data_IF_396216412308
#
_entry.id   IF_396216412308
#
_cell.length_a   1.000
_cell.length_b   1.000
_cell.length_c   1.000
_cell.angle_alpha   90.00
_cell.angle_beta   90.00
_cell.angle_gamma   90.00
#
_symmetry.space_group_name_H-M   'P 1'
#
loop_
_entity.id
_entity.type
_entity.pdbx_description
1 polymer ?
#
# COMPACT_ATOMS: atom_id res chain seq x y z
N UNK A 1 13.08 8.21 14.42
CA UNK A 1 13.35 9.15 12.85
C UNK A 1 11.70 7.81 12.51
N UNK A 2 10.65 8.81 12.25
CA UNK A 2 9.67 8.20 11.15
C UNK A 2 10.05 7.40 9.66
N UNK A 3 9.91 6.72 9.70
CA UNK A 3 9.88 6.22 8.48
C UNK A 3 9.35 7.39 6.84
N UNK A 4 8.09 8.04 7.50
CA UNK A 4 7.24 9.12 6.92
C UNK A 4 8.10 10.71 6.52
N UNK A 5 9.16 10.76 7.49
CA UNK A 5 9.18 12.20 7.59
C UNK A 5 10.29 12.75 6.48
N UNK A 6 11.13 11.73 5.64
CA UNK A 6 11.70 11.85 4.82
C UNK A 6 10.66 11.46 2.69
N UNK A 7 9.93 11.26 3.11
CA UNK A 7 8.99 10.68 2.16
C UNK A 7 9.26 11.62 1.16
N UNK A 8 8.74 12.99 1.47
CA UNK A 8 8.40 13.89 0.75
C UNK A 8 9.33 15.29 0.68
N UNK A 9 10.38 14.73 1.49
CA UNK A 9 11.72 15.85 1.80
C UNK A 9 12.71 15.81 1.00
N UNK A 10 12.67 14.68 -0.30
CA UNK A 10 13.62 14.97 -1.57
C UNK A 10 14.10 13.73 -1.82
N UNK A 11 14.26 12.68 -0.68
CA UNK A 11 14.95 11.58 -1.51
C UNK A 11 14.22 10.02 -2.28
N UNK A 12 12.85 10.37 -2.27
CA UNK A 12 12.39 8.79 -2.46
C UNK A 12 11.96 9.05 -4.18
N UNK A 13 11.13 10.10 -4.27
CA UNK A 13 11.23 10.51 -5.88
C UNK A 13 11.75 10.42 -7.03
N UNK A 14 13.30 10.48 -6.38
CA UNK A 14 14.25 9.99 -7.60
C UNK A 14 15.22 8.85 -7.92
N UNK A 15 14.24 8.41 -6.40
CA UNK A 15 15.42 6.87 -6.99
C UNK A 15 14.38 5.71 -7.53
N UNK A 16 12.92 6.08 -7.36
CA UNK A 16 11.52 4.92 -7.89
C UNK A 16 11.18 5.56 -8.88
N UNK A 17 12.23 4.43 -10.45
CA UNK A 17 11.34 4.21 -11.69
C UNK A 17 10.11 3.60 -12.09
N UNK A 18 9.09 4.22 -12.78
CA UNK A 18 7.98 3.68 -12.62
C UNK A 18 6.34 4.70 -12.08
N UNK A 19 5.61 3.34 -12.10
CA UNK A 19 4.44 4.25 -11.38
C UNK A 19 4.10 4.84 -10.09
N UNK A 20 4.79 4.16 -9.26
CA UNK A 20 4.59 4.80 -7.79
C UNK A 20 5.73 5.99 -7.94
N UNK A 21 6.92 5.92 -8.51
CA UNK A 21 7.83 7.18 -8.86
C UNK A 21 6.88 8.41 -9.58
N UNK A 22 6.18 8.40 -10.44
CA UNK A 22 5.58 9.10 -11.48
C UNK A 22 4.65 9.66 -10.18
N UNK A 23 3.87 8.92 -9.32
CA UNK A 23 3.05 9.37 -8.36
C UNK A 23 3.72 10.08 -7.87
N UNK A 24 4.46 9.86 -7.15
CA UNK A 24 5.33 10.81 -6.24
C UNK A 24 5.74 12.08 -6.49
N UNK A 25 6.60 12.27 -7.73
CA UNK A 25 7.38 13.35 -8.38
C UNK A 25 6.00 14.11 -8.47
N UNK A 26 4.85 13.76 -9.05
CA UNK A 26 3.90 14.54 -9.60
C UNK A 26 3.54 15.21 -8.19
N UNK A 27 3.46 14.89 -6.97
CA UNK A 27 2.95 15.71 -5.74
C UNK A 27 4.28 16.40 -5.12
N UNK A 28 5.25 16.62 -5.51
CA UNK A 28 6.42 17.29 -5.09
C UNK A 28 6.44 18.32 -6.09
N UNK A 29 5.82 18.45 -7.10
CA UNK A 29 5.80 19.71 -8.28
C UNK A 29 6.86 19.58 -9.09
N UNK A 30 6.81 19.19 -10.74
CA UNK A 30 7.77 19.13 -11.49
C UNK A 30 8.51 19.98 -11.95
N UNK A 31 9.51 20.38 -10.92
CA UNK A 31 11.16 20.33 -11.30
C UNK A 31 12.08 19.45 -11.43
N UNK A 32 11.58 18.32 -12.53
CA UNK A 32 12.60 17.09 -12.66
C UNK A 32 13.50 17.58 -13.42
N UNK A 33 14.90 18.18 -12.65
CA UNK A 33 15.96 18.25 -12.93
C UNK A 33 16.42 16.39 -13.23
N UNK A 34 17.42 16.57 -14.44
CA UNK A 34 17.29 15.46 -14.72
C UNK A 34 18.65 15.35 -14.07
N UNK A 35 18.75 14.80 -12.34
CA UNK A 35 20.10 14.71 -11.76
C UNK A 35 20.23 12.94 -12.20
N UNK A 36 21.20 12.90 -12.50
CA UNK A 36 21.86 11.29 -12.53
C UNK A 36 21.45 9.86 -11.87
N UNK A 37 20.69 9.08 -12.68
CA UNK A 37 20.59 7.75 -12.11
C UNK A 37 21.78 7.77 -11.09
N UNK A 38 21.21 7.97 -9.53
CA UNK A 38 21.63 7.81 -8.40
C UNK A 38 21.63 5.98 -8.20
N UNK A 39 23.21 6.06 -8.10
CA UNK A 39 22.75 4.04 -8.16
C UNK A 39 22.08 3.83 -6.45
N UNK A 40 20.93 2.64 -6.62
CA UNK A 40 20.72 2.26 -5.65
C UNK A 40 21.25 1.67 -4.32
N UNK A 41 21.87 2.38 -3.72
CA UNK A 41 21.87 1.88 -2.50
C UNK A 41 20.95 1.29 -1.53
N UNK A 42 20.97 0.04 -1.70
CA UNK A 42 19.68 -0.34 -1.05
C UNK A 42 19.92 -0.75 0.33
N UNK A 43 19.35 0.51 0.92
CA UNK A 43 19.36 0.25 2.71
C UNK A 43 17.79 -0.38 3.28
N UNK A 44 17.84 -1.24 4.20
CA UNK A 44 16.51 -1.45 4.46
C UNK A 44 15.75 -0.17 4.90
N UNK A 45 15.99 0.92 4.88
CA UNK A 45 15.18 2.06 5.29
C UNK A 45 14.61 2.50 4.29
N UNK A 46 15.42 2.36 2.96
CA UNK A 46 14.58 2.37 1.86
C UNK A 46 13.44 1.66 1.38
N UNK A 47 13.45 0.59 1.54
CA UNK A 47 12.70 -1.01 1.55
C UNK A 47 11.31 -0.90 2.32
N UNK A 48 11.58 0.07 3.19
CA UNK A 48 10.31 0.20 4.16
C UNK A 48 9.55 1.17 3.86
N UNK A 49 9.97 2.69 3.23
CA UNK A 49 9.23 3.86 2.73
C UNK A 49 8.57 3.09 1.51
N UNK A 50 9.53 2.30 0.54
CA UNK A 50 8.49 2.01 -0.85
C UNK A 50 7.79 1.33 -0.16
N UNK A 51 7.90 0.36 0.98
CA UNK A 51 6.60 -0.41 1.13
C UNK A 51 5.58 -0.07 1.82
N UNK A 52 5.89 1.24 2.51
CA UNK A 52 4.70 1.86 3.24
C UNK A 52 3.77 2.85 2.22
N UNK A 53 4.87 3.16 1.34
CA UNK A 53 3.80 4.06 0.18
C UNK A 53 3.04 3.26 -0.69
N UNK A 54 3.24 2.27 -1.11
CA UNK A 54 2.78 1.48 -1.87
C UNK A 54 1.51 0.95 -1.32
N UNK A 55 1.64 0.85 0.12
CA UNK A 55 0.57 0.49 0.80
C UNK A 55 -0.80 1.34 0.62
N UNK A 56 -0.26 2.23 1.31
CA UNK A 56 -1.05 3.75 1.04
C UNK A 56 -1.36 3.72 -0.83
N UNK A 57 -1.09 3.93 -1.74
CA UNK A 57 -1.27 3.48 -2.87
C UNK A 57 -2.23 2.58 -3.40
N UNK A 58 -1.71 1.12 -3.42
CA UNK A 58 -3.07 0.09 -3.14
C UNK A 58 -4.21 0.27 -2.52
N UNK A 59 -4.15 0.81 -1.00
CA UNK A 59 -5.52 1.48 -0.31
C UNK A 59 -6.16 1.87 -0.67
N UNK A 60 -5.34 3.33 -1.33
CA UNK A 60 -6.36 4.23 -1.89
C UNK A 60 -7.61 3.64 -3.32
N UNK A 61 -6.50 2.86 -4.20
CA UNK A 61 -7.02 2.42 -5.59
C UNK A 61 -8.04 1.38 -4.83
N UNK A 62 -8.29 0.53 -3.87
CA UNK A 62 -9.17 -0.14 -3.03
C UNK A 62 -10.30 0.58 -2.97
N UNK A 63 -10.19 1.43 -1.96
CA UNK A 63 -11.06 2.59 -1.36
C UNK A 63 -12.07 3.04 -3.00
N UNK A 64 -11.27 3.33 -4.03
CA UNK A 64 -11.87 3.92 -5.16
C UNK A 64 -12.48 2.50 -5.87
N UNK A 65 -11.98 1.49 -5.63
CA UNK A 65 -13.31 0.64 -6.49
C UNK A 65 -14.33 0.14 -5.83
N UNK A 66 -14.23 0.28 -4.17
CA UNK A 66 -15.50 0.16 -3.93
C UNK A 66 -16.16 1.64 -3.82
N UNK A 67 -16.21 3.03 -4.11
CA UNK A 67 -16.28 4.39 -4.57
C UNK A 67 -16.65 5.13 -3.30
N UNK A 68 -16.85 4.56 -2.09
CA UNK A 68 -16.26 4.73 -0.43
C UNK A 68 -15.39 4.53 0.26
N UNK A 69 -14.84 5.47 1.26
CA UNK A 69 -14.02 5.26 1.84
C UNK A 69 -14.51 5.49 3.71
N UNK A 70 -14.78 4.34 4.45
CA UNK A 70 -15.02 4.53 5.84
C UNK A 70 -14.29 5.25 6.71
N UNK A 71 -14.79 5.91 7.81
CA UNK A 71 -13.97 6.69 8.87
C UNK A 71 -13.15 5.44 9.53
N UNK A 72 -13.78 4.46 9.58
CA UNK A 72 -12.87 2.81 10.29
C UNK A 72 -11.78 2.61 9.30
N UNK A 73 -11.95 2.56 8.00
CA UNK A 73 -10.83 2.30 6.91
C UNK A 73 -9.75 3.16 7.07
N UNK A 74 -9.81 4.68 7.22
CA UNK A 74 -8.86 5.61 7.71
C UNK A 74 -8.28 4.95 8.28
N UNK A 75 -8.93 4.90 10.09
CA UNK A 75 -8.02 4.65 11.54
C UNK A 75 -7.75 3.48 10.36
N UNK A 76 -7.76 2.53 10.35
CA UNK A 76 -7.51 1.32 9.87
C UNK A 76 -6.31 0.78 9.22
N UNK A 77 -5.65 1.93 8.31
CA UNK A 77 -4.70 2.36 7.37
C UNK A 77 -3.50 3.41 8.59
N UNK A 78 -4.25 4.63 8.90
CA UNK A 78 -3.56 4.98 9.75
C UNK A 78 -2.26 4.34 11.41
N UNK A 79 -3.34 3.10 11.74
CA UNK A 79 -2.75 2.39 12.50
C UNK A 79 -2.24 1.40 12.13
N UNK A 80 -2.25 0.70 11.30
CA UNK A 80 -1.81 -0.58 10.61
C UNK A 80 -0.14 0.28 9.91
N UNK A 81 -0.30 1.22 9.20
CA UNK A 81 1.14 1.87 8.88
C UNK A 81 1.70 2.79 9.67
N UNK A 82 1.38 3.03 11.27
CA UNK A 82 1.54 3.45 12.34
C UNK A 82 2.22 5.09 11.54
N UNK A 83 1.24 5.64 11.36
CA UNK A 83 1.45 7.36 10.66
C UNK A 83 1.64 8.14 11.84
N UNK A 84 2.17 8.70 11.96
CA UNK A 84 2.32 9.55 13.28
C UNK A 84 1.61 10.98 12.95
N UNK A 85 0.74 11.70 13.39
CA UNK A 85 -0.17 12.73 13.68
C UNK A 85 0.87 14.07 12.78
N UNK A 86 1.67 13.89 12.82
CA UNK A 86 2.06 15.28 12.06
C UNK A 86 2.68 14.52 10.83
N UNK A 87 2.39 13.80 10.59
CA UNK A 87 2.95 13.13 9.26
C UNK A 87 1.82 13.04 8.12
N UNK A 88 0.26 12.79 9.15
CA UNK A 88 -0.85 12.43 8.04
C UNK A 88 -1.40 13.15 7.06
N UNK A 89 -0.93 14.13 7.28
CA UNK A 89 -1.18 15.53 5.93
C UNK A 89 -0.61 15.09 4.65
N UNK A 90 1.02 14.45 4.88
CA UNK A 90 1.31 13.79 4.02
C UNK A 90 0.94 12.71 2.91
N UNK A 91 0.50 11.62 4.33
CA UNK A 91 0.25 10.37 3.56
C UNK A 91 -1.54 10.88 3.13
N UNK A 92 -1.84 11.71 3.33
CA UNK A 92 -2.69 11.70 2.80
C UNK A 92 -2.83 12.41 1.38
N UNK A 93 -1.90 13.40 1.29
CA UNK A 93 -1.43 13.45 -0.13
C UNK A 93 -1.49 12.75 -1.04
N UNK A 94 -0.88 11.61 -0.46
CA UNK A 94 -0.18 10.56 -1.85
C UNK A 94 -1.58 9.33 -1.43
N UNK A 95 -2.39 9.53 -0.52
CA UNK A 95 -3.63 8.66 -0.43
C UNK A 95 -4.36 9.45 -2.12
N UNK A 96 -4.95 10.79 -1.63
CA UNK A 96 -5.91 11.72 -2.62
C UNK A 96 -5.17 11.49 -3.78
N UNK A 97 -4.35 11.63 -4.48
CA UNK A 97 -3.40 11.59 -6.12
C UNK A 97 -3.28 10.17 -5.86
N UNK A 98 -3.41 8.84 -5.31
CA UNK A 98 -3.33 7.55 -5.75
C UNK A 98 -5.01 7.37 -6.21
N UNK A 99 -6.16 8.03 -5.46
CA UNK A 99 -7.23 8.05 -5.30
C UNK A 99 -7.96 8.92 -7.24
N UNK A 100 -7.18 9.87 -7.47
CA UNK A 100 -7.38 10.73 -8.27
C UNK A 100 -6.74 10.56 -9.73
N UNK A 101 -5.64 9.65 -9.63
CA UNK A 101 -4.76 9.13 -10.34
C UNK A 101 -5.73 7.81 -11.40
N UNK A 102 -5.49 8.68 -13.00
CA UNK A 102 -6.49 7.90 -13.80
C UNK A 102 -5.96 6.18 -14.16
N UNK A 103 -4.86 5.92 -13.50
CA UNK A 103 -4.13 4.50 -13.96
C UNK A 103 -4.69 3.55 -12.78
N UNK A 104 -4.87 2.28 -13.37
CA UNK A 104 -5.79 1.20 -12.38
C UNK A 104 -4.61 1.06 -11.14
N UNK A 105 -4.72 -0.31 -10.49
CA UNK A 105 -4.05 -0.66 -9.02
C UNK A 105 -3.02 -1.66 -10.00
N UNK A 106 -3.51 -1.87 -11.22
CA UNK A 106 -2.52 -3.38 -11.45
C UNK A 106 -1.24 -2.80 -11.90
N UNK A 107 -0.82 -1.58 -12.75
CA UNK A 107 0.98 -1.18 -12.97
C UNK A 107 1.32 -1.26 -11.48
N UNK A 108 0.38 -0.73 -10.35
CA UNK A 108 1.43 -0.41 -8.82
C UNK A 108 1.74 -1.40 -8.44
N UNK A 109 0.98 -3.11 -8.87
CA UNK A 109 1.01 -4.30 -7.99
C UNK A 109 2.01 -4.38 -8.92
N UNK A 110 2.00 -4.53 -10.11
CA UNK A 110 3.58 -5.15 -11.09
C UNK A 110 4.66 -4.74 -10.19
N UNK A 111 5.06 -3.48 -10.21
CA UNK A 111 5.77 -2.89 -9.72
C UNK A 111 6.40 -3.47 -8.38
N UNK A 112 5.61 -3.70 -7.52
CA UNK A 112 5.81 -3.83 -6.30
C UNK A 112 6.02 -5.34 -5.91
N UNK A 113 5.27 -6.50 -6.90
CA UNK A 113 5.78 -7.43 -7.21
C UNK A 113 7.09 -7.95 -7.68
N UNK A 114 7.66 -6.84 -8.29
CA UNK A 114 8.77 -6.89 -9.13
C UNK A 114 10.09 -6.60 -7.77
N UNK A 115 9.63 -5.41 -7.19
CA UNK A 115 10.23 -4.75 -6.04
C UNK A 115 11.00 -5.71 -5.34
N UNK A 116 9.74 -6.81 -4.26
CA UNK A 116 9.76 -7.55 -3.42
C UNK A 116 9.79 -8.96 -3.68
N UNK A 117 10.05 -9.19 -5.21
CA UNK A 117 10.01 -10.75 -5.92
C UNK A 117 10.87 -11.33 -5.29
N UNK A 118 12.34 -11.23 -4.47
CA UNK A 118 12.41 -12.06 -3.80
C UNK A 118 12.31 -12.03 -2.06
N UNK A 119 11.40 -11.66 -1.92
CA UNK A 119 10.80 -11.50 -0.37
C UNK A 119 9.39 -11.90 -0.92
N UNK A 120 8.79 -12.87 -0.86
CA UNK A 120 7.65 -13.45 -0.80
C UNK A 120 6.22 -13.19 0.10
N UNK A 121 7.42 -13.36 1.82
CA UNK A 121 6.63 -12.81 2.79
C UNK A 121 6.42 -11.18 3.26
N UNK A 122 6.80 -10.30 2.57
CA UNK A 122 6.17 -9.13 1.83
C UNK A 122 5.37 -8.96 1.32
N UNK A 123 5.25 -9.58 0.44
CA UNK A 123 4.17 -9.83 -0.53
C UNK A 123 3.00 -10.14 0.16
N UNK A 124 2.99 -11.32 0.65
CA UNK A 124 1.90 -12.19 1.77
C UNK A 124 1.37 -11.07 2.69
N UNK A 125 2.26 -10.03 3.59
CA UNK A 125 2.01 -9.15 4.60
C UNK A 125 1.17 -7.73 3.54
N UNK A 126 1.42 -7.28 2.68
CA UNK A 126 0.91 -6.63 1.63
C UNK A 126 -0.48 -6.89 1.10
N UNK A 127 -1.20 -8.10 1.08
CA UNK A 127 -2.09 -8.82 0.88
C UNK A 127 -3.10 -8.78 2.13
N UNK A 128 -2.15 -9.51 3.60
CA UNK A 128 -3.01 -9.21 4.90
C UNK A 128 -3.19 -8.04 5.09
N UNK A 129 -2.61 -7.11 4.74
CA UNK A 129 -3.06 -5.64 4.99
C UNK A 129 -3.64 -4.79 4.53
N UNK A 130 -3.98 -5.19 3.36
CA UNK A 130 -5.02 -4.68 2.14
C UNK A 130 -6.30 -5.60 2.74
N UNK A 131 -6.67 -7.18 3.15
CA UNK A 131 -7.69 -8.04 3.93
C UNK A 131 -7.92 -6.84 5.17
N UNK A 132 -7.18 -6.53 6.25
CA UNK A 132 -7.21 -5.44 7.55
C UNK A 132 -8.05 -4.65 7.18
N UNK A 133 -7.78 -3.53 6.23
CA UNK A 133 -8.38 -2.37 5.47
C UNK A 133 -9.37 -2.73 5.26
N UNK A 134 -9.95 -3.88 4.55
CA UNK A 134 -10.80 -3.54 3.61
C UNK A 134 -11.90 -4.29 4.84
N UNK A 135 -11.74 -5.00 6.02
CA UNK A 135 -12.50 -5.44 6.86
C UNK A 135 -12.68 -4.59 7.83
N UNK A 136 -12.36 -3.61 8.28
CA UNK A 136 -11.79 -2.53 9.23
C UNK A 136 -13.74 -1.62 9.69
N UNK A 137 -14.57 -1.97 8.50
CA UNK A 137 -16.14 -1.81 8.84
C UNK A 137 -16.83 -2.53 8.90
N UNK A 138 -16.32 -4.21 8.77
CA UNK A 138 -17.45 -5.19 9.58
C UNK A 138 -17.38 -5.68 8.02
N UNK A 139 -17.46 -5.34 6.85
CA UNK A 139 -17.93 -6.11 5.49
C UNK A 139 -16.39 -5.74 4.13
N UNK A 140 -16.15 -7.03 3.76
CA UNK A 140 -15.93 -6.73 2.32
C UNK A 140 -16.81 -6.74 1.21
N UNK A 141 -16.80 -5.46 0.34
CA UNK A 141 -17.33 -5.62 -1.07
C UNK A 141 -17.00 -6.63 -2.05
N UNK A 142 -17.50 -6.94 -2.59
CA UNK A 142 -16.82 -7.94 -3.67
C UNK A 142 -16.42 -7.30 -5.09
N UNK A 143 -16.16 -6.30 -4.92
CA UNK A 143 -15.28 -5.11 -5.82
C UNK A 143 -13.62 -5.15 -4.73
N UNK A 144 -13.48 -5.02 -3.70
CA UNK A 144 -12.14 -5.09 -3.01
C UNK A 144 -11.84 -6.51 -2.88
N UNK A 145 -12.23 -7.51 -2.69
CA UNK A 145 -12.96 -8.90 -2.32
C UNK A 145 -11.88 -9.31 -3.86
N UNK A 146 -12.31 -9.16 -4.82
CA UNK A 146 -11.90 -9.16 -6.64
C UNK A 146 -10.45 -8.43 -6.67
N UNK A 147 -10.53 -6.85 -6.26
CA UNK A 147 -9.25 -6.54 -6.74
C UNK A 147 -7.79 -7.16 -5.55
N UNK A 148 -8.42 -7.33 -4.06
CA UNK A 148 -7.32 -8.16 -3.28
C UNK A 148 -6.98 -9.99 -4.43
N UNK A 149 -7.47 -10.38 -4.88
CA UNK A 149 -7.48 -11.20 -5.64
C UNK A 149 -6.58 -11.06 -6.63
N UNK A 150 -6.82 -10.50 -7.42
CA UNK A 150 -5.88 -9.89 -8.57
C UNK A 150 -4.85 -9.19 -8.21
N UNK A 151 -4.47 -8.66 -7.56
CA UNK A 151 -3.09 -8.31 -6.51
C UNK A 151 -2.41 -9.25 -6.30
N UNK A 152 -2.69 -10.32 -5.86
CA UNK A 152 -2.54 -11.67 -4.97
C UNK A 152 -2.02 -12.33 -6.41
N UNK A 153 -3.04 -12.34 -7.26
CA UNK A 153 -2.15 -13.22 -8.45
C UNK A 153 -0.97 -12.38 -9.42
N UNK A 154 -1.17 -11.17 -9.30
CA UNK A 154 -0.11 -10.13 -9.93
C UNK A 154 1.23 -10.72 -9.00
N UNK A 155 0.59 -10.98 -8.19
CA UNK A 155 2.26 -11.16 -7.15
C UNK A 155 2.76 -12.38 -7.16
N UNK A 156 1.84 -13.44 -7.91
CA UNK A 156 2.28 -14.68 -8.04
C UNK A 156 1.86 -16.00 -7.16
N UNK A 157 0.97 -15.30 -5.85
CA UNK A 157 0.05 -16.60 -4.85
C UNK A 157 -0.79 -17.08 -5.84
N UNK A 158 -0.86 -18.68 -6.15
CA UNK A 158 -1.73 -19.58 -5.78
C UNK A 158 -3.00 -18.90 -5.07
N UNK A 159 -4.04 -19.78 -6.10
CA UNK A 159 -5.43 -19.26 -5.30
C UNK A 159 -5.62 -20.39 -3.99
N UNK A 160 -4.96 -21.41 -3.51
CA UNK A 160 -4.92 -22.15 -2.10
C UNK A 160 -3.86 -21.10 -1.45
N UNK A 161 -2.64 -20.61 -2.03
CA UNK A 161 -2.33 -19.49 -0.90
C UNK A 161 -3.23 -18.59 -0.48
N UNK A 162 -3.99 -17.59 -1.31
CA UNK A 162 -4.82 -16.86 -1.03
C UNK A 162 -6.08 -17.04 -0.43
N UNK A 163 -6.45 -18.00 -0.61
CA UNK A 163 -7.45 -18.66 0.25
C UNK A 163 -6.94 -19.10 1.78
N UNK A 164 -5.56 -19.62 1.94
CA UNK A 164 -4.99 -19.77 3.03
C UNK A 164 -4.80 -18.74 3.89
N UNK A 165 -4.42 -17.27 3.20
CA UNK A 165 -4.88 -16.09 3.86
C UNK A 165 -5.86 -15.61 4.43
N UNK A 166 -6.55 -15.70 3.58
CA UNK A 166 -8.38 -15.48 3.75
C UNK A 166 -8.94 -16.09 4.99
N UNK A 167 -8.59 -17.42 4.79
CA UNK A 167 -9.38 -18.21 6.18
C UNK A 167 -8.44 -17.96 7.44
N UNK A 168 -7.21 -17.86 7.45
CA UNK A 168 -6.48 -17.59 8.75
C UNK A 168 -6.77 -16.50 9.46
N UNK A 169 -7.38 -15.52 8.66
CA UNK A 169 -8.24 -14.19 9.44
C UNK A 169 -9.50 -14.26 10.15
N UNK A 170 -10.23 -15.02 9.59
CA UNK A 170 -11.61 -15.47 10.17
C UNK A 170 -11.08 -16.26 11.41
N UNK A 171 -9.95 -16.83 11.26
CA UNK A 171 -10.07 -17.78 12.48
C UNK A 171 -9.04 -16.74 13.58
N UNK A 172 -8.90 -15.66 13.28
CA UNK A 172 -8.14 -14.88 14.66
C UNK A 172 -9.22 -14.29 15.12
N UNK A 173 -10.58 -13.69 14.39
CA UNK A 173 -11.63 -13.17 14.75
C UNK A 173 -12.31 -13.88 15.97
N UNK A 174 -12.14 -15.16 15.88
CA UNK A 174 -12.85 -16.28 16.85
C UNK A 174 -12.10 -16.56 18.06
N UNK A 175 -10.76 -16.05 18.08
CA UNK A 175 -10.03 -16.01 19.81
C UNK A 175 -9.66 -14.67 20.25
N UNK A 176 -10.81 -13.84 20.03
CA UNK A 176 -10.65 -12.63 20.69
C UNK A 176 -11.46 -13.07 22.09
N UNK A 177 -11.33 -13.00 23.37
CA UNK A 177 -11.74 -13.62 24.25
C UNK A 177 -12.34 -12.68 25.27
N UNK A 178 -12.07 -11.41 24.68
CA UNK A 178 -12.55 -9.98 25.63
C UNK A 178 -13.85 -9.42 24.55
N UNK A 179 -14.83 -9.84 23.91
CA UNK A 179 -15.89 -9.67 23.20
C UNK A 179 -16.99 -10.21 24.43
N UNK A 180 -17.21 -10.07 25.43
CA UNK A 180 -18.52 -10.22 26.34
C UNK A 180 -18.80 -8.88 26.68
#
# INVERSE_FOLDING_TARGET
>A
MSIWGNLIGGYLGFSIAGPIGALIGSIIGGKISRARQARFQQGSRQYQQIFAVSLVILTAKLAKADGHVSKEELIAIKEKLKVPDHEIDQVGKIFNKAKEDSLGYEPYAKQIGQIYKNNPAVLDEVINILFYIAEADGKISNSELSMIRNIASIFGLSDTQFEGIKESRKGSDKLNPYIV
#
